data_IF_766997537399
#
_entry.id   IF_766997537399
#
_cell.length_a   1.000
_cell.length_b   1.000
_cell.length_c   1.000
_cell.angle_alpha   90.00
_cell.angle_beta   90.00
_cell.angle_gamma   90.00
#
_symmetry.space_group_name_H-M   'P 1'
#
loop_
_entity.id
_entity.type
_entity.pdbx_description
1 polymer ?
#
# COMPACT_ATOMS: atom_id res chain seq x y z
N UNK A 1 1.43 2.58 -24.67
CA UNK A 1 0.87 2.35 -23.41
C UNK A 1 0.40 1.37 -23.28
N UNK A 2 0.79 0.57 -22.11
CA UNK A 2 1.06 -0.55 -21.46
C UNK A 2 0.15 -0.99 -20.28
N UNK A 3 -0.15 0.12 -19.90
CA UNK A 3 -0.99 0.08 -18.60
C UNK A 3 -1.82 1.21 -18.08
N UNK A 4 -3.44 0.66 -17.26
CA UNK A 4 -4.20 2.12 -17.36
C UNK A 4 -4.46 3.28 -16.33
N UNK A 5 -4.58 3.99 -16.70
CA UNK A 5 -4.34 5.44 -16.41
C UNK A 5 -5.10 5.46 -14.85
N UNK A 6 -4.25 6.03 -13.76
CA UNK A 6 -4.69 6.12 -12.53
C UNK A 6 -5.58 7.36 -11.82
N UNK A 7 -6.90 7.71 -12.52
CA UNK A 7 -7.42 8.76 -13.04
C UNK A 7 -9.38 8.33 -12.65
N UNK A 8 -9.98 9.63 -11.56
CA UNK A 8 -11.31 9.44 -12.26
C UNK A 8 -11.39 9.98 -13.60
N UNK A 9 -12.48 9.39 -14.18
CA UNK A 9 -12.51 9.56 -15.62
C UNK A 9 -14.35 10.10 -15.34
N UNK A 10 -15.08 11.34 -15.39
CA UNK A 10 -15.84 11.77 -15.91
C UNK A 10 -17.03 12.01 -17.32
N UNK A 11 -18.13 12.49 -16.79
CA UNK A 11 -19.09 12.06 -18.50
C UNK A 11 -17.83 12.37 -19.52
N UNK A 12 -17.88 11.37 -20.81
CA UNK A 12 -17.74 11.41 -22.05
C UNK A 12 -18.03 11.51 -22.89
N UNK A 13 -17.63 12.88 -23.63
CA UNK A 13 -18.79 13.03 -25.85
C UNK A 13 -17.89 12.40 -26.31
N UNK A 14 -18.54 11.87 -27.58
CA UNK A 14 -17.59 11.65 -29.01
C UNK A 14 -18.20 12.72 -30.09
N UNK A 15 -18.19 13.40 -30.84
CA UNK A 15 -18.38 14.45 -31.60
C UNK A 15 -20.01 15.32 -30.76
N UNK A 16 -19.88 15.33 -29.94
CA UNK A 16 -21.14 15.97 -29.23
C UNK A 16 -22.68 15.15 -28.77
N UNK A 17 -21.52 13.54 -28.81
CA UNK A 17 -22.73 12.59 -28.29
C UNK A 17 -22.18 12.20 -27.20
N UNK A 18 -23.22 12.38 -25.49
CA UNK A 18 -22.87 11.79 -24.69
C UNK A 18 -23.00 10.32 -24.95
N UNK A 19 -21.78 9.42 -23.96
CA UNK A 19 -21.84 8.55 -23.93
C UNK A 19 -22.09 7.71 -22.66
N UNK A 20 -22.84 6.82 -22.75
CA UNK A 20 -23.24 6.11 -21.36
C UNK A 20 -22.28 4.93 -20.49
N UNK A 21 -21.61 5.80 -19.52
CA UNK A 21 -20.83 5.04 -18.67
C UNK A 21 -20.98 3.97 -17.86
N UNK A 22 -22.51 4.10 -18.10
CA UNK A 22 -22.97 2.92 -16.69
C UNK A 22 -23.24 1.42 -17.62
N UNK A 23 -23.78 1.82 -19.04
CA UNK A 23 -24.01 0.46 -19.39
C UNK A 23 -22.94 0.01 -20.45
N UNK A 24 -21.70 -0.20 -20.04
CA UNK A 24 -20.35 -0.35 -21.27
C UNK A 24 -20.37 -1.79 -21.12
N UNK A 25 -20.31 -2.28 -22.69
CA UNK A 25 -19.87 -3.56 -23.34
C UNK A 25 -19.29 -4.46 -22.26
N UNK A 26 -18.51 -3.91 -21.57
CA UNK A 26 -17.10 -4.66 -21.22
C UNK A 26 -16.09 -4.02 -19.69
N UNK A 27 -16.55 -4.75 -18.94
CA UNK A 27 -15.61 -3.55 -17.69
C UNK A 27 -14.34 -4.50 -16.79
N UNK A 28 -13.55 -4.15 -16.74
CA UNK A 28 -12.43 -4.80 -16.33
C UNK A 28 -11.62 -4.20 -15.57
N UNK A 29 -11.88 -4.44 -13.85
CA UNK A 29 -10.67 -3.47 -12.83
C UNK A 29 -11.40 -2.12 -12.56
N UNK A 30 -12.74 -1.72 -12.83
CA UNK A 30 -12.89 -0.15 -12.92
C UNK A 30 -13.61 -0.40 -11.15
N UNK A 31 -13.60 0.84 -10.61
CA UNK A 31 -13.92 1.52 -9.48
C UNK A 31 -14.79 2.63 -9.46
N UNK A 32 -15.82 2.85 -8.54
CA UNK A 32 -15.91 4.55 -8.16
C UNK A 32 -15.35 5.97 -7.59
N UNK A 33 -14.96 6.43 -8.05
CA UNK A 33 -14.04 7.27 -7.53
C UNK A 33 -14.59 7.82 -5.67
N UNK A 34 -14.20 8.48 -4.88
CA UNK A 34 -13.85 9.05 -3.69
C UNK A 34 -14.44 10.47 -4.47
N UNK A 35 -15.42 11.15 -3.25
CA UNK A 35 -15.74 12.64 -4.02
C UNK A 35 -14.74 13.57 -3.26
N UNK A 36 -13.95 13.27 -2.06
CA UNK A 36 -12.56 14.02 -1.66
C UNK A 36 -11.83 12.88 -1.95
N UNK A 37 -10.55 13.24 -2.88
CA UNK A 37 -9.08 12.38 -3.23
C UNK A 37 -7.72 13.39 -2.09
N UNK A 38 -7.12 12.53 -2.35
CA UNK A 38 -5.45 12.60 -2.16
C UNK A 38 -4.53 11.91 -3.03
N UNK A 39 -3.45 12.14 -2.90
CA UNK A 39 -2.83 10.92 -4.09
C UNK A 39 -2.08 10.05 -2.65
N UNK A 40 -2.51 8.53 -3.13
CA UNK A 40 -1.81 7.60 -2.14
C UNK A 40 -2.82 6.06 -2.68
N UNK A 41 -2.72 5.25 -1.55
CA UNK A 41 -2.64 3.76 -1.92
C UNK A 41 -4.00 3.85 -0.69
N UNK A 42 -5.07 3.73 -0.70
CA UNK A 42 -5.94 3.79 0.78
C UNK A 42 -5.78 2.13 0.71
N UNK A 43 -5.84 1.42 2.06
CA UNK A 43 -6.12 0.21 2.76
C UNK A 43 -7.13 0.18 3.96
N UNK A 44 -8.43 -0.09 3.55
CA UNK A 44 -9.76 -0.17 4.63
C UNK A 44 -9.36 -0.81 5.80
N UNK A 45 -8.38 -1.76 5.99
CA UNK A 45 -7.71 -2.61 6.93
C UNK A 45 -8.80 -3.79 6.66
N UNK A 46 -9.08 -4.07 5.62
CA UNK A 46 -9.51 -6.20 5.66
C UNK A 46 -8.61 -6.39 4.89
N UNK A 47 -7.34 -6.30 4.46
CA UNK A 47 -6.36 -7.08 3.54
C UNK A 47 -4.92 -6.66 3.64
N UNK A 48 -4.44 -6.94 2.39
CA UNK A 48 -2.96 -6.31 2.07
C UNK A 48 -3.13 -6.52 0.45
N UNK A 49 -1.40 -5.62 0.03
CA UNK A 49 -1.24 -6.21 -1.24
C UNK A 49 0.40 -6.65 -1.11
N UNK A 50 0.21 -7.65 -2.34
CA UNK A 50 1.68 -8.59 -2.09
C UNK A 50 2.74 -8.38 -3.83
N UNK A 51 3.10 -7.63 -3.23
CA UNK A 51 4.02 -7.12 -4.21
C UNK A 51 5.26 -8.05 -4.79
N UNK A 52 6.12 -7.91 -5.96
CA UNK A 52 7.18 -8.95 -5.78
C UNK A 52 7.22 -10.56 -6.17
N UNK A 53 6.17 -11.03 -6.90
CA UNK A 53 6.01 -12.60 -6.90
C UNK A 53 7.15 -13.63 -7.00
N UNK A 54 8.23 -12.47 -7.97
CA UNK A 54 9.19 -13.58 -7.77
C UNK A 54 10.08 -13.65 -6.13
N UNK A 55 9.87 -12.50 -5.29
CA UNK A 55 10.54 -12.56 -4.10
C UNK A 55 11.32 -11.50 -4.07
N UNK A 56 11.48 -11.09 -3.10
CA UNK A 56 12.48 -9.83 -2.73
C UNK A 56 13.81 -10.34 -2.14
N UNK A 57 14.93 -9.87 -2.37
CA UNK A 57 15.66 -10.54 -1.03
C UNK A 57 16.49 -9.47 -0.72
N UNK A 58 16.15 -9.08 1.01
CA UNK A 58 16.96 -8.02 1.60
C UNK A 58 18.30 -7.96 1.38
N UNK A 59 18.98 -8.97 1.59
CA UNK A 59 20.52 -8.86 1.90
C UNK A 59 21.30 -7.80 2.99
N UNK A 60 22.51 -7.40 2.63
CA UNK A 60 23.45 -6.62 4.08
C UNK A 60 22.56 -5.45 3.90
N UNK A 61 21.86 -4.46 3.14
CA UNK A 61 21.76 -3.36 3.10
C UNK A 61 20.67 -3.42 2.52
N UNK A 62 19.27 -2.50 2.84
CA UNK A 62 18.15 -2.04 2.53
C UNK A 62 17.94 -0.68 2.88
N UNK A 63 17.06 0.22 1.98
CA UNK A 63 16.53 1.63 2.29
C UNK A 63 15.25 1.54 2.22
N UNK A 64 14.73 1.73 3.03
CA UNK A 64 12.56 1.78 2.91
C UNK A 64 12.29 3.28 3.37
N UNK A 65 11.80 3.95 2.19
CA UNK A 65 11.26 5.18 2.31
C UNK A 65 9.90 5.21 1.91
N UNK A 66 8.58 5.76 3.08
CA UNK A 66 7.52 5.51 2.41
C UNK A 66 6.53 6.95 3.29
N UNK A 67 5.52 7.09 2.73
CA UNK A 67 4.70 7.91 3.67
C UNK A 67 3.70 7.83 3.45
N UNK A 68 2.97 7.54 4.91
CA UNK A 68 1.78 7.17 5.74
C UNK A 68 0.79 7.75 6.39
N UNK A 69 -0.84 7.57 6.69
CA UNK A 69 -1.18 8.30 7.36
C UNK A 69 -2.53 7.38 7.72
N UNK A 70 -2.75 7.36 9.22
CA UNK A 70 -4.06 6.29 9.66
C UNK A 70 -4.58 6.76 10.88
N UNK A 71 -5.47 6.12 11.07
CA UNK A 71 -6.15 6.68 12.39
C UNK A 71 -6.14 5.82 13.15
N UNK A 72 -5.97 4.42 12.80
CA UNK A 72 -5.53 3.22 13.52
C UNK A 72 -4.31 3.39 14.57
N UNK A 73 -4.39 2.91 15.75
CA UNK A 73 -3.16 2.32 15.99
C UNK A 73 -2.25 1.19 16.58
N UNK A 74 -2.84 0.67 15.56
CA UNK A 74 -2.37 -0.90 15.21
C UNK A 74 -2.77 -1.12 13.77
N UNK A 75 -1.28 -1.84 13.15
CA UNK A 75 -1.29 -1.52 11.63
C UNK A 75 -0.32 -2.21 11.03
N UNK A 76 0.37 -2.76 10.18
CA UNK A 76 1.30 -3.49 9.38
C UNK A 76 1.44 -2.85 8.24
N UNK A 77 2.41 -2.18 8.32
CA UNK A 77 3.04 -1.31 6.88
C UNK A 77 3.72 -2.14 6.06
N UNK A 78 4.64 -3.14 6.34
CA UNK A 78 5.98 -3.54 5.43
C UNK A 78 6.26 -4.98 5.97
N UNK A 79 5.98 -6.41 5.50
CA UNK A 79 6.85 -7.47 5.82
C UNK A 79 7.77 -8.17 4.65
N UNK A 80 9.13 -8.53 4.93
CA UNK A 80 9.57 -9.07 3.91
C UNK A 80 9.98 -10.56 4.96
N UNK A 81 9.73 -11.57 4.37
CA UNK A 81 10.08 -12.89 5.42
C UNK A 81 10.75 -13.53 4.34
N UNK A 82 11.49 -14.75 5.38
CA UNK A 82 11.36 -15.83 4.41
C UNK A 82 10.73 -17.05 5.30
N UNK A 83 10.91 -18.32 4.73
CA UNK A 83 10.20 -19.08 5.13
C UNK A 83 11.20 -20.07 6.08
N UNK A 84 12.11 -19.59 6.53
CA UNK A 84 13.05 -19.71 7.94
C UNK A 84 13.06 -19.11 9.01
N UNK A 85 13.92 -17.90 8.84
CA UNK A 85 14.10 -17.14 10.02
C UNK A 85 14.31 -15.66 10.02
N UNK A 86 15.14 -15.48 8.60
CA UNK A 86 15.48 -14.21 8.34
C UNK A 86 14.05 -13.36 7.60
N UNK A 87 14.07 -12.27 8.50
CA UNK A 87 12.41 -11.22 8.19
C UNK A 87 12.87 -9.57 8.16
N UNK A 88 12.51 -9.19 7.90
CA UNK A 88 12.20 -7.42 7.89
C UNK A 88 10.75 -7.44 8.07
N UNK A 89 10.24 -6.40 8.95
CA UNK A 89 8.92 -5.77 9.11
C UNK A 89 8.70 -4.53 9.77
N UNK A 90 7.94 -3.35 9.60
CA UNK A 90 7.68 -2.06 9.41
C UNK A 90 6.06 -2.38 10.14
N UNK A 91 6.25 -2.22 11.39
CA UNK A 91 4.54 -1.67 11.76
C UNK A 91 4.39 -0.65 12.94
N UNK A 92 2.95 -0.40 13.28
CA UNK A 92 2.78 0.47 14.36
C UNK A 92 2.15 -0.60 15.28
N UNK A 93 2.33 -0.41 16.59
CA UNK A 93 1.76 -0.95 17.51
C UNK A 93 1.60 0.10 18.73
N UNK A 94 0.51 0.58 19.18
CA UNK A 94 0.15 1.49 20.07
C UNK A 94 0.47 3.10 19.63
N UNK A 95 0.37 3.05 18.76
CA UNK A 95 0.38 4.43 17.64
C UNK A 95 2.24 4.93 17.86
N UNK A 96 2.99 3.37 18.10
CA UNK A 96 4.85 3.75 18.25
C UNK A 96 4.81 3.06 16.82
N UNK A 97 5.88 3.31 15.89
CA UNK A 97 6.54 2.45 15.01
C UNK A 97 8.02 1.77 15.33
N UNK A 98 7.24 0.43 15.01
CA UNK A 98 8.62 -0.42 15.04
C UNK A 98 8.81 -0.92 14.34
N UNK A 99 10.35 -1.35 14.46
CA UNK A 99 11.18 -1.67 13.17
C UNK A 99 11.71 -2.77 13.68
N UNK A 100 11.74 -3.95 12.79
CA UNK A 100 12.27 -5.82 13.22
C UNK A 100 13.34 -6.00 12.14
N UNK A 101 14.30 -6.31 12.64
CA UNK A 101 15.26 -7.26 11.70
C UNK A 101 15.42 -8.36 12.37
N UNK A 102 15.53 -9.61 11.80
CA UNK A 102 16.04 -11.01 12.26
C UNK A 102 17.40 -11.28 11.01
N UNK A 103 18.77 -11.45 11.22
CA UNK A 103 18.97 -11.87 10.35
C UNK A 103 19.63 -13.29 10.15
N UNK A 104 18.48 -14.04 11.39
CA UNK A 104 19.16 -15.12 11.64
C UNK A 104 19.76 -15.91 13.28
N UNK A 105 19.95 -14.42 13.93
CA UNK A 105 20.34 -14.40 15.13
C UNK A 105 19.44 -14.14 16.44
N UNK A 106 18.48 -13.85 15.93
CA UNK A 106 17.31 -13.25 16.67
C UNK A 106 17.08 -11.87 16.28
N UNK A 107 15.80 -11.33 16.69
CA UNK A 107 14.98 -10.70 16.25
C UNK A 107 15.65 -9.31 16.99
N UNK A 108 16.03 -8.05 16.22
CA UNK A 108 16.35 -6.36 16.79
C UNK A 108 15.45 -5.47 16.35
N UNK A 109 15.26 -4.65 16.83
CA UNK A 109 14.34 -3.43 16.92
C UNK A 109 14.11 -2.80 17.19
N UNK A 110 14.02 -1.24 16.62
CA UNK A 110 14.04 0.02 16.51
C UNK A 110 12.71 0.15 16.85
N UNK A 111 12.31 1.27 17.97
CA UNK A 111 11.40 2.36 18.47
C UNK A 111 11.22 3.25 17.94
N UNK A 112 10.01 4.01 17.45
CA UNK A 112 10.14 5.02 17.46
C UNK A 112 8.83 5.67 17.76
N UNK A 113 8.42 7.09 19.11
CA UNK A 113 7.45 7.30 19.21
C UNK A 113 7.03 8.58 18.52
N UNK A 114 6.21 8.70 17.90
CA UNK A 114 5.65 10.05 17.20
C UNK A 114 5.15 11.04 18.73
N UNK A 115 5.69 12.16 18.90
CA UNK A 115 5.35 12.95 19.47
C UNK A 115 3.78 14.12 19.23
N UNK A 116 2.90 13.85 20.20
CA UNK A 116 1.63 14.34 20.00
C UNK A 116 1.76 15.32 19.78
N UNK A 117 0.68 15.45 18.39
CA UNK A 117 0.79 17.02 18.06
C UNK A 117 0.02 17.48 19.15
#
# INVERSE_FOLDING_TARGET
VTHSIPACIGSMTINSKQLDNESPVSIFAVNKCYGTVQDGTLFDGSGFAALVREGYKVRSDVNISLEFRTTAAHGVLLGVSSAKVDAIGLEIIHSKVLFHVNNGAGRVTATYEPRGT
#
